data_IF_987629568653
#
_entry.id   IF_987629568653
#
_cell.length_a   1.000
_cell.length_b   1.000
_cell.length_c   1.000
_cell.angle_alpha   90.00
_cell.angle_beta   90.00
_cell.angle_gamma   90.00
#
_symmetry.space_group_name_H-M   'P 1'
#
loop_
_entity.id
_entity.type
_entity.pdbx_description
1 polymer ?
#
# COMPACT_ATOMS: atom_id res chain seq x y z
N UNK A 1 7.53 -31.44 -26.43
CA UNK A 1 8.13 -31.06 -24.87
C UNK A 1 6.75 -29.99 -24.53
N UNK A 2 6.18 -30.29 -23.59
CA UNK A 2 5.21 -29.65 -23.03
C UNK A 2 6.02 -28.04 -22.41
N UNK A 3 6.00 -27.12 -22.56
CA UNK A 3 6.64 -26.11 -21.83
C UNK A 3 5.78 -25.97 -20.23
N UNK A 4 6.22 -26.41 -19.24
CA UNK A 4 6.17 -26.12 -17.79
C UNK A 4 5.61 -24.37 -17.80
N UNK A 5 5.02 -23.80 -17.37
CA UNK A 5 5.19 -22.40 -17.54
C UNK A 5 5.68 -21.98 -15.33
N UNK A 6 6.46 -21.42 -15.54
CA UNK A 6 7.14 -20.68 -14.47
C UNK A 6 5.70 -20.73 -13.36
N UNK A 7 5.66 -21.41 -12.41
CA UNK A 7 4.65 -21.30 -11.39
C UNK A 7 5.26 -20.52 -9.86
N UNK A 8 4.43 -19.57 -9.81
CA UNK A 8 5.32 -18.52 -8.99
C UNK A 8 4.75 -19.67 -7.27
N UNK A 9 5.62 -19.71 -6.96
CA UNK A 9 5.40 -20.16 -5.30
C UNK A 9 4.85 -19.38 -4.24
N UNK A 10 3.52 -20.05 -3.86
CA UNK A 10 3.28 -19.48 -2.65
C UNK A 10 3.63 -18.12 -1.95
N UNK A 11 4.52 -18.59 -1.34
CA UNK A 11 5.54 -17.92 -0.35
C UNK A 11 6.14 -16.52 -1.23
N UNK A 12 6.61 -16.84 -2.85
CA UNK A 12 7.20 -16.13 -3.29
C UNK A 12 6.38 -14.39 -3.89
N UNK A 13 4.73 -15.16 -3.98
CA UNK A 13 3.39 -14.56 -4.20
C UNK A 13 3.22 -13.83 -3.19
N UNK A 14 3.86 -13.77 -1.70
CA UNK A 14 3.33 -13.44 -0.12
C UNK A 14 4.59 -12.19 -0.29
N UNK A 15 5.96 -12.84 -0.79
CA UNK A 15 6.59 -11.60 -0.38
C UNK A 15 6.75 -10.67 -1.95
N UNK A 16 6.68 -10.89 -2.87
CA UNK A 16 5.89 -9.90 -4.46
C UNK A 16 4.88 -9.07 -3.52
N UNK A 17 3.66 -9.25 -2.84
CA UNK A 17 2.61 -8.21 -2.55
C UNK A 17 3.43 -7.82 -1.52
N UNK A 18 3.82 -8.12 -0.24
CA UNK A 18 4.16 -7.34 0.68
C UNK A 18 4.93 -6.42 0.56
N UNK A 19 5.73 -6.35 -0.81
CA UNK A 19 7.13 -5.79 -1.65
C UNK A 19 6.16 -4.44 -2.28
N UNK A 20 5.00 -4.83 -2.93
CA UNK A 20 4.18 -4.04 -3.74
C UNK A 20 3.60 -3.02 -3.00
N UNK A 21 3.10 -3.88 -1.66
CA UNK A 21 1.95 -2.88 -0.75
C UNK A 21 2.93 -1.54 0.18
N UNK A 22 4.11 -2.12 0.60
CA UNK A 22 5.22 -1.65 1.08
C UNK A 22 5.42 0.42 0.10
N UNK A 23 5.62 -0.53 -1.08
CA UNK A 23 6.57 0.56 -2.35
C UNK A 23 4.99 1.16 -2.91
N UNK A 24 4.03 0.95 -2.57
CA UNK A 24 2.83 1.70 -3.42
C UNK A 24 2.28 2.41 -2.01
N UNK A 25 2.54 2.33 -0.86
CA UNK A 25 2.21 3.21 0.33
C UNK A 25 3.23 4.44 0.31
N UNK A 26 4.64 4.23 0.37
CA UNK A 26 4.82 5.39 0.05
C UNK A 26 5.20 6.08 -1.31
N UNK A 27 4.66 6.08 -2.48
CA UNK A 27 4.11 6.74 -3.38
C UNK A 27 3.21 7.77 -3.36
N UNK A 28 2.03 6.84 -2.91
CA UNK A 28 0.68 7.25 -2.52
C UNK A 28 1.16 8.53 -1.46
N UNK A 29 1.81 7.74 -0.28
CA UNK A 29 2.31 8.78 0.97
C UNK A 29 2.89 10.35 0.14
N UNK A 30 4.09 10.28 -1.09
CA UNK A 30 4.73 11.14 -1.31
C UNK A 30 3.66 11.81 -2.14
N UNK A 31 2.77 11.18 -3.40
CA UNK A 31 2.44 12.10 -3.71
C UNK A 31 1.04 13.29 -2.91
N UNK A 32 0.53 12.63 -1.86
CA UNK A 32 -0.37 13.45 -1.06
C UNK A 32 0.69 14.65 -0.19
N UNK A 33 1.62 14.46 0.06
CA UNK A 33 2.96 14.97 0.67
C UNK A 33 3.13 16.29 -0.66
N UNK A 34 3.28 15.95 -1.65
CA UNK A 34 3.16 16.78 -2.72
C UNK A 34 2.11 17.51 -3.66
N UNK A 35 1.26 17.19 -2.52
CA UNK A 35 -0.12 18.31 -3.01
C UNK A 35 0.20 19.32 -2.14
N UNK A 36 0.54 19.25 -1.10
CA UNK A 36 0.55 20.23 0.25
C UNK A 36 1.25 22.15 -0.48
N UNK A 37 2.19 22.01 -0.90
CA UNK A 37 2.84 23.55 -1.91
C UNK A 37 1.56 24.39 -2.61
N UNK A 38 0.67 23.66 -3.59
CA UNK A 38 0.09 24.25 -4.47
C UNK A 38 -1.55 24.47 -4.59
N UNK A 39 -2.35 24.12 -3.13
CA UNK A 39 -3.84 24.34 -2.13
C UNK A 39 -3.45 25.20 -1.59
N UNK A 40 -4.32 26.33 -1.70
CA UNK A 40 -4.35 27.37 -0.77
C UNK A 40 -5.40 26.69 0.64
N UNK A 41 -5.78 25.31 0.72
CA UNK A 41 -6.64 24.89 1.70
C UNK A 41 -6.19 23.59 2.34
N UNK A 42 -5.21 24.21 3.81
CA UNK A 42 -4.68 22.92 4.28
C UNK A 42 -5.02 21.70 4.58
N UNK A 43 -6.86 21.99 4.67
CA UNK A 43 -7.58 20.85 5.04
C UNK A 43 -7.81 19.52 3.97
N UNK A 44 -7.28 19.77 2.83
CA UNK A 44 -7.76 18.67 1.82
C UNK A 44 -6.09 17.82 2.36
N UNK A 45 -5.43 18.44 2.41
CA UNK A 45 -3.77 17.53 3.10
C UNK A 45 -3.72 16.92 3.83
N UNK A 46 -4.34 17.24 4.86
CA UNK A 46 -4.95 16.64 6.10
C UNK A 46 -5.62 15.19 5.90
N UNK A 47 -7.11 16.12 4.94
CA UNK A 47 -7.79 15.01 5.00
C UNK A 47 -7.13 13.26 4.39
N UNK A 48 -7.21 14.30 3.29
CA UNK A 48 -6.24 12.64 2.21
C UNK A 48 -5.02 11.74 3.05
N UNK A 49 -4.24 12.64 4.06
CA UNK A 49 -3.65 11.76 4.60
C UNK A 49 -3.60 10.89 5.71
N UNK A 50 -4.88 11.50 6.48
CA UNK A 50 -5.46 10.92 7.54
C UNK A 50 -6.27 9.83 6.87
N UNK A 51 -7.04 9.90 6.03
CA UNK A 51 -7.62 8.44 5.07
C UNK A 51 -6.81 7.72 4.66
N UNK A 52 -5.77 8.01 4.13
CA UNK A 52 -4.43 6.85 3.70
C UNK A 52 -3.87 6.11 5.11
N UNK A 53 -3.89 7.04 5.91
CA UNK A 53 -3.11 5.99 7.33
C UNK A 53 -4.34 5.28 7.71
N UNK A 54 -5.66 5.74 7.97
CA UNK A 54 -6.94 4.75 8.42
C UNK A 54 -6.71 3.63 7.70
N UNK A 55 -6.86 3.89 6.41
CA UNK A 55 -7.10 2.38 5.57
C UNK A 55 -5.99 1.54 5.82
N UNK A 56 -4.29 2.38 5.70
CA UNK A 56 -3.32 1.66 5.92
C UNK A 56 -3.47 0.53 7.38
N UNK A 57 -3.76 1.15 7.77
CA UNK A 57 -3.73 0.67 9.91
C UNK A 57 -5.10 -0.61 9.42
N UNK A 58 -6.07 -0.41 8.53
CA UNK A 58 -6.98 -1.29 8.85
C UNK A 58 -6.35 -2.52 7.83
N UNK A 59 -5.85 -2.24 6.68
CA UNK A 59 -5.62 -3.39 6.48
C UNK A 59 -4.08 -4.51 6.84
N UNK A 60 -3.34 -3.42 8.18
CA UNK A 60 -2.18 -4.21 8.55
C UNK A 60 -2.96 -4.85 9.87
N UNK A 61 -4.40 -4.85 10.45
CA UNK A 61 -5.55 -5.17 11.56
C UNK A 61 -5.85 -6.49 10.97
N UNK A 62 -6.22 -6.38 9.56
CA UNK A 62 -6.62 -7.33 8.71
C UNK A 62 -5.60 -8.83 8.20
N UNK A 63 -5.02 -8.32 8.19
CA UNK A 63 -3.35 -8.96 8.30
C UNK A 63 -2.85 -9.76 9.24
N UNK A 64 -3.45 -8.70 10.58
CA UNK A 64 -2.75 -9.16 11.50
C UNK A 64 -3.85 -10.42 11.71
N UNK A 65 -5.26 -10.13 11.76
CA UNK A 65 -6.17 -11.43 12.69
C UNK A 65 -6.05 -12.36 11.52
N UNK A 66 -5.56 -12.55 10.37
CA UNK A 66 -6.19 -13.34 9.20
C UNK A 66 -4.54 -14.40 9.85
N UNK A 67 -4.02 -14.33 10.56
CA UNK A 67 -2.49 -14.55 11.41
C UNK A 67 -2.92 -15.28 12.72
N UNK A 68 -3.91 -15.43 13.25
CA UNK A 68 -4.18 -15.72 14.44
C UNK A 68 -5.05 -17.41 14.20
#
# INVERSE_FOLDING_TARGET
MEEKKPRLSLTGAIVLLSITIIFSSCNISSAIRDTQPNYTGNDTYYYELNRFNENFEELIKTLQENNE
#
